data_IF_832838092647
#
_entry.id   IF_832838092647
#
_cell.length_a   1.000
_cell.length_b   1.000
_cell.length_c   1.000
_cell.angle_alpha   90.00
_cell.angle_beta   90.00
_cell.angle_gamma   90.00
#
_symmetry.space_group_name_H-M   'P 1'
#
loop_
_entity.id
_entity.type
_entity.pdbx_description
1 polymer ?
#
# COMPACT_ATOMS: atom_id res chain seq x y z
N UNK A 1 -76.41 43.28 -62.33
CA UNK A 1 -75.93 43.59 -61.58
C UNK A 1 -74.79 42.79 -62.84
N UNK A 2 -73.49 43.42 -62.55
CA UNK A 2 -72.28 43.31 -63.26
C UNK A 2 -71.67 42.18 -63.20
N UNK A 3 -71.32 40.82 -64.17
CA UNK A 3 -71.09 40.12 -64.23
C UNK A 3 -69.44 40.60 -64.22
N UNK A 4 -68.42 39.87 -63.40
CA UNK A 4 -67.08 40.67 -62.89
C UNK A 4 -66.58 39.52 -63.35
N UNK A 5 -65.56 39.71 -64.35
CA UNK A 5 -64.37 38.71 -65.01
C UNK A 5 -62.85 39.21 -64.46
N UNK A 6 -62.51 38.03 -64.86
CA UNK A 6 -60.56 38.48 -63.87
C UNK A 6 -59.91 39.57 -64.36
N UNK A 7 -60.60 40.21 -65.69
CA UNK A 7 -60.08 41.51 -66.23
C UNK A 7 -60.23 42.53 -65.52
N UNK A 8 -61.39 42.66 -65.14
CA UNK A 8 -62.26 43.71 -64.83
C UNK A 8 -61.94 43.68 -63.17
N UNK A 9 -61.33 42.63 -62.66
CA UNK A 9 -60.73 42.33 -61.27
C UNK A 9 -59.51 42.88 -61.00
N UNK A 10 -58.82 42.51 -62.08
CA UNK A 10 -57.33 43.00 -62.27
C UNK A 10 -57.77 44.39 -62.53
N UNK A 11 -58.46 45.02 -63.65
CA UNK A 11 -57.99 46.58 -63.46
C UNK A 11 -58.78 47.07 -62.16
N UNK A 12 -59.93 46.53 -61.41
CA UNK A 12 -60.36 47.01 -60.00
C UNK A 12 -59.28 47.10 -59.29
N UNK A 13 -58.37 46.29 -58.96
CA UNK A 13 -57.13 45.90 -58.51
C UNK A 13 -55.97 47.06 -58.45
N UNK A 14 -55.54 47.43 -59.73
CA UNK A 14 -54.47 48.34 -60.28
C UNK A 14 -54.82 49.30 -59.87
N UNK A 15 -56.78 50.07 -59.92
CA UNK A 15 -57.39 51.46 -60.16
C UNK A 15 -57.19 51.82 -58.29
N UNK A 16 -56.72 50.75 -57.44
CA UNK A 16 -57.32 50.94 -55.70
C UNK A 16 -55.35 50.62 -55.37
N UNK A 17 -54.59 51.60 -55.27
CA UNK A 17 -52.93 51.19 -55.01
C UNK A 17 -53.45 51.29 -53.68
N UNK A 18 -53.80 51.28 -52.54
CA UNK A 18 -53.87 50.61 -51.46
C UNK A 18 -54.44 49.28 -51.59
N UNK A 19 -55.28 48.85 -52.15
CA UNK A 19 -55.78 47.11 -52.15
C UNK A 19 -54.87 46.51 -52.70
N UNK A 20 -54.20 46.95 -53.95
CA UNK A 20 -52.94 46.67 -54.88
C UNK A 20 -51.55 46.22 -53.49
N UNK A 21 -51.30 46.99 -52.80
CA UNK A 21 -50.24 46.99 -51.81
C UNK A 21 -51.04 45.70 -50.38
N UNK A 22 -52.29 45.84 -50.56
CA UNK A 22 -52.66 44.69 -49.50
C UNK A 22 -52.17 43.39 -49.97
N UNK A 23 -52.75 43.35 -51.46
CA UNK A 23 -52.44 41.94 -52.24
C UNK A 23 -50.96 41.84 -52.27
N UNK A 24 -50.39 42.23 -52.66
CA UNK A 24 -49.16 42.10 -52.90
C UNK A 24 -48.62 41.91 -51.54
N UNK A 25 -48.76 42.39 -50.47
CA UNK A 25 -48.01 42.20 -49.07
C UNK A 25 -48.56 40.74 -48.26
N UNK A 26 -50.11 40.46 -48.92
CA UNK A 26 -50.81 39.41 -48.13
C UNK A 26 -50.02 37.94 -49.44
N UNK A 27 -49.76 38.61 -50.60
CA UNK A 27 -48.95 37.48 -51.64
C UNK A 27 -47.79 37.67 -51.68
N UNK A 28 -47.10 38.11 -51.27
CA UNK A 28 -45.69 38.39 -51.75
C UNK A 28 -44.86 37.11 -51.57
N UNK A 29 -44.99 35.98 -51.09
CA UNK A 29 -44.18 34.90 -50.95
C UNK A 29 -45.09 33.56 -51.69
N UNK A 30 -45.97 34.02 -52.63
CA UNK A 30 -47.20 33.14 -52.68
C UNK A 30 -46.15 32.43 -54.08
N UNK A 31 -46.93 31.23 -54.88
CA UNK A 31 -46.17 31.17 -55.88
C UNK A 31 -47.51 31.27 -56.86
N UNK A 32 -47.10 31.72 -58.66
CA UNK A 32 -48.05 32.94 -59.08
C UNK A 32 -49.16 31.72 -59.61
N UNK A 33 -49.21 30.32 -59.50
CA UNK A 33 -50.08 29.58 -59.78
C UNK A 33 -51.17 29.51 -58.55
N UNK A 34 -50.85 30.19 -56.94
CA UNK A 34 -52.04 29.74 -56.31
C UNK A 34 -52.09 31.11 -56.15
N UNK A 35 -51.99 32.47 -56.85
CA UNK A 35 -52.31 33.54 -56.84
C UNK A 35 -53.26 33.96 -57.76
N UNK A 36 -53.59 33.13 -58.93
CA UNK A 36 -54.10 32.63 -60.26
C UNK A 36 -55.65 32.08 -59.75
N UNK A 37 -55.53 30.80 -58.78
CA UNK A 37 -56.31 30.04 -58.25
C UNK A 37 -57.74 30.68 -57.79
N UNK A 38 -56.44 31.16 -56.48
CA UNK A 38 -57.62 32.70 -55.44
C UNK A 38 -57.98 33.63 -56.51
N UNK A 39 -57.89 34.34 -57.32
CA UNK A 39 -58.67 35.55 -58.11
C UNK A 39 -59.38 34.60 -58.70
N UNK A 40 -59.45 33.03 -59.06
CA UNK A 40 -60.29 32.38 -59.79
C UNK A 40 -61.61 32.17 -58.81
N UNK A 41 -61.14 32.01 -58.00
CA UNK A 41 -62.46 31.49 -56.69
C UNK A 41 -63.17 32.61 -56.29
N UNK A 42 -62.49 33.60 -56.07
CA UNK A 42 -63.05 35.08 -56.05
C UNK A 42 -64.42 34.93 -56.79
N UNK A 43 -63.82 35.45 -58.58
CA UNK A 43 -64.71 35.34 -59.62
C UNK A 43 -66.20 34.42 -59.32
N UNK A 44 -65.71 32.95 -59.06
CA UNK A 44 -66.71 32.40 -59.14
C UNK A 44 -67.88 32.55 -57.88
N UNK A 45 -67.58 32.67 -56.62
CA UNK A 45 -68.04 33.06 -55.44
C UNK A 45 -69.09 34.72 -55.67
N UNK A 46 -68.54 35.43 -56.60
CA UNK A 46 -68.95 36.72 -56.96
C UNK A 46 -68.13 37.98 -55.82
N UNK A 47 -67.73 37.93 -55.41
CA UNK A 47 -67.21 38.54 -54.18
C UNK A 47 -66.22 39.63 -54.51
N UNK A 48 -66.77 40.88 -54.35
CA UNK A 48 -65.93 42.16 -54.68
C UNK A 48 -64.64 42.32 -53.93
N UNK A 49 -63.86 42.96 -54.60
CA UNK A 49 -62.29 43.11 -54.25
C UNK A 49 -62.24 44.51 -53.17
N UNK A 50 -63.06 44.96 -52.88
CA UNK A 50 -63.76 45.48 -52.08
C UNK A 50 -64.42 45.49 -50.95
N UNK A 51 -64.56 44.23 -50.95
CA UNK A 51 -65.41 43.36 -49.79
C UNK A 51 -64.42 43.62 -48.41
N UNK A 52 -64.63 43.69 -46.98
CA UNK A 52 -64.12 43.52 -46.37
C UNK A 52 -63.74 42.39 -45.73
N UNK A 53 -65.07 41.03 -46.37
CA UNK A 53 -64.20 39.90 -45.84
C UNK A 53 -63.62 39.30 -46.61
N UNK A 54 -63.54 39.75 -47.98
CA UNK A 54 -61.96 39.10 -48.70
C UNK A 54 -60.79 40.16 -48.40
N UNK A 55 -60.49 41.43 -47.65
CA UNK A 55 -59.58 41.84 -47.48
C UNK A 55 -59.13 41.07 -45.51
N UNK A 56 -60.13 40.68 -45.11
CA UNK A 56 -60.05 39.93 -43.86
C UNK A 56 -59.53 38.77 -44.43
N UNK A 57 -60.04 37.76 -45.34
CA UNK A 57 -59.60 36.74 -45.32
C UNK A 57 -57.58 36.82 -46.15
N UNK A 58 -57.52 37.82 -47.12
CA UNK A 58 -56.37 38.07 -47.45
C UNK A 58 -55.33 38.43 -46.35
N UNK A 59 -55.83 39.51 -44.68
CA UNK A 59 -54.67 39.42 -44.18
C UNK A 59 -54.55 38.50 -43.03
N UNK A 60 -55.61 37.79 -43.21
CA UNK A 60 -55.58 36.38 -42.26
C UNK A 60 -54.76 35.05 -43.10
N UNK A 61 -54.26 35.31 -44.33
CA UNK A 61 -53.66 34.41 -45.33
C UNK A 61 -54.70 32.83 -45.21
N UNK A 62 -55.93 33.34 -45.29
CA UNK A 62 -57.10 31.79 -45.06
C UNK A 62 -56.69 31.40 -46.55
N UNK A 63 -56.59 31.97 -47.65
CA UNK A 63 -56.42 31.38 -49.12
C UNK A 63 -55.30 29.99 -49.48
N UNK A 64 -54.88 29.74 -48.54
CA UNK A 64 -53.98 28.21 -48.43
C UNK A 64 -54.85 27.12 -48.10
N UNK A 65 -55.94 27.50 -47.19
CA UNK A 65 -57.14 26.36 -47.01
C UNK A 65 -58.30 26.68 -47.94
N UNK A 66 -57.96 27.15 -49.02
CA UNK A 66 -58.88 27.50 -50.12
C UNK A 66 -58.34 26.35 -51.38
N UNK A 67 -57.36 26.18 -51.42
CA UNK A 67 -56.69 24.97 -51.98
C UNK A 67 -57.22 23.79 -51.76
N UNK A 68 -58.14 23.13 -52.98
CA UNK A 68 -58.37 21.70 -52.42
C UNK A 68 -57.61 20.74 -51.95
N UNK A 69 -56.54 20.71 -53.01
CA UNK A 69 -55.09 20.20 -52.86
C UNK A 69 -54.69 20.16 -51.38
N UNK A 70 -54.69 21.60 -50.04
CA UNK A 70 -54.22 21.27 -48.59
C UNK A 70 -53.90 20.63 -48.64
N UNK A 71 -54.88 19.69 -47.97
CA UNK A 71 -54.71 17.95 -47.02
C UNK A 71 -53.82 17.39 -47.39
N UNK A 72 -53.78 17.17 -49.01
CA UNK A 72 -53.11 16.05 -49.48
C UNK A 72 -50.94 16.48 -49.11
N UNK A 73 -51.09 18.03 -49.83
CA UNK A 73 -50.02 18.63 -49.54
C UNK A 73 -49.32 18.81 -47.79
N UNK A 74 -50.28 18.61 -47.04
CA UNK A 74 -49.75 18.21 -45.37
C UNK A 74 -49.45 16.77 -45.43
N UNK A 75 -50.54 15.59 -45.76
CA UNK A 75 -50.65 14.33 -45.67
C UNK A 75 -48.68 14.20 -46.42
N UNK A 76 -48.39 14.63 -47.64
CA UNK A 76 -46.87 14.13 -48.11
C UNK A 76 -45.98 15.03 -47.30
N UNK A 77 -46.29 16.31 -47.04
CA UNK A 77 -45.16 16.56 -46.52
C UNK A 77 -44.76 15.89 -44.92
N UNK A 78 -45.82 15.64 -44.23
CA UNK A 78 -45.80 14.79 -43.42
C UNK A 78 -45.07 13.00 -43.24
N UNK A 79 -45.71 12.45 -43.96
CA UNK A 79 -45.08 11.41 -44.63
C UNK A 79 -43.49 10.86 -44.82
N UNK A 80 -43.01 12.25 -45.86
CA UNK A 80 -41.93 12.61 -45.90
C UNK A 80 -40.75 12.76 -44.81
N UNK A 81 -41.59 12.98 -43.97
CA UNK A 81 -41.11 13.88 -42.48
C UNK A 81 -40.78 12.60 -41.62
N UNK A 82 -41.86 11.55 -42.14
CA UNK A 82 -41.59 10.38 -40.76
C UNK A 82 -40.82 9.54 -41.41
N UNK A 83 -40.58 9.50 -43.30
CA UNK A 83 -39.95 8.17 -43.37
C UNK A 83 -38.30 9.07 -42.80
N UNK A 84 -37.86 10.36 -43.62
CA UNK A 84 -36.56 10.91 -43.75
C UNK A 84 -35.91 11.21 -41.79
N UNK A 85 -37.30 10.93 -40.51
CA UNK A 85 -36.68 10.55 -39.26
C UNK A 85 -36.36 9.44 -38.74
N UNK A 86 -37.42 8.44 -39.31
CA UNK A 86 -37.24 6.80 -39.44
C UNK A 86 -35.46 6.10 -40.09
N UNK A 87 -35.04 7.56 -41.20
CA UNK A 87 -33.77 6.85 -41.59
C UNK A 87 -32.57 7.09 -40.82
N UNK A 88 -33.03 9.18 -39.68
CA UNK A 88 -31.99 9.13 -39.12
C UNK A 88 -31.73 8.59 -37.43
N UNK A 89 -33.04 7.87 -37.08
CA UNK A 89 -33.40 7.37 -36.03
C UNK A 89 -32.77 6.22 -36.21
N UNK A 90 -32.82 5.28 -37.68
CA UNK A 90 -32.02 3.87 -37.72
C UNK A 90 -30.74 4.45 -37.78
N UNK A 91 -30.11 5.32 -38.35
CA UNK A 91 -28.59 5.35 -38.97
C UNK A 91 -27.54 5.83 -37.59
N UNK A 92 -28.22 6.65 -36.50
CA UNK A 92 -27.88 6.93 -35.22
C UNK A 92 -27.79 5.85 -34.24
N UNK A 93 -28.81 5.00 -34.40
CA UNK A 93 -29.45 3.43 -33.57
C UNK A 93 -28.31 3.17 -33.78
N UNK A 94 -27.73 2.67 -35.17
CA UNK A 94 -26.49 1.65 -35.32
C UNK A 94 -25.45 2.33 -35.27
N UNK A 95 -25.01 3.22 -35.12
CA UNK A 95 -24.02 4.29 -35.15
C UNK A 95 -23.42 3.96 -33.45
N UNK A 96 -24.76 4.20 -32.79
CA UNK A 96 -25.05 3.64 -31.04
C UNK A 96 -24.26 2.47 -30.52
N UNK A 97 -25.80 1.54 -31.16
CA UNK A 97 -24.79 0.16 -30.84
C UNK A 97 -23.55 -0.46 -31.47
N UNK A 98 -22.97 -0.32 -32.68
CA UNK A 98 -21.84 -0.42 -32.27
C UNK A 98 -20.66 0.06 -32.22
N UNK A 99 -21.06 1.93 -31.41
CA UNK A 99 -20.19 2.37 -30.50
C UNK A 99 -20.01 1.20 -29.00
N UNK A 100 -21.69 1.09 -28.56
CA UNK A 100 -21.60 0.11 -27.41
C UNK A 100 -20.92 -1.39 -27.32
N UNK A 101 -21.09 -1.84 -28.54
CA UNK A 101 -20.38 -3.09 -29.06
C UNK A 101 -18.96 -3.01 -29.04
N UNK A 102 -18.25 -2.27 -29.40
CA UNK A 102 -17.11 -1.81 -29.30
C UNK A 102 -16.27 -1.93 -27.45
N UNK A 103 -17.10 -0.76 -27.21
CA UNK A 103 -17.18 -0.31 -25.66
C UNK A 103 -17.36 -1.21 -24.55
N UNK A 104 -18.25 -2.35 -25.01
CA UNK A 104 -18.45 -3.64 -24.02
C UNK A 104 -17.56 -4.61 -24.73
N UNK A 105 -17.35 -4.90 -25.57
CA UNK A 105 -15.86 -5.69 -25.51
C UNK A 105 -14.69 -5.24 -25.23
N UNK A 106 -14.25 -4.57 -25.48
CA UNK A 106 -13.03 -3.61 -24.79
C UNK A 106 -13.21 -3.77 -22.92
N UNK A 107 -14.24 -3.37 -22.84
CA UNK A 107 -14.66 -3.80 -20.75
C UNK A 107 -14.19 -5.22 -20.85
N UNK A 108 -14.71 -5.90 -21.82
CA UNK A 108 -14.92 -7.50 -21.01
C UNK A 108 -13.26 -7.99 -21.20
N UNK A 109 -12.87 -7.41 -22.02
CA UNK A 109 -11.03 -8.05 -22.71
C UNK A 109 -10.27 -7.35 -21.60
N UNK A 110 -10.59 -6.27 -20.81
CA UNK A 110 -9.88 -5.64 -20.14
C UNK A 110 -10.06 -6.54 -18.86
N UNK A 111 -11.50 -6.70 -18.62
CA UNK A 111 -11.43 -7.61 -17.37
C UNK A 111 -11.35 -8.84 -17.61
N UNK A 112 -11.15 -9.57 -19.00
CA UNK A 112 -10.53 -11.02 -18.52
C UNK A 112 -8.85 -11.06 -18.25
N UNK A 113 -8.57 -9.94 -18.96
CA UNK A 113 -7.11 -9.53 -18.63
C UNK A 113 -6.75 -9.44 -17.00
N UNK A 114 -7.62 -9.00 -16.88
CA UNK A 114 -7.65 -8.65 -14.63
C UNK A 114 -7.91 -9.75 -14.16
N UNK A 115 -8.87 -10.40 -14.78
CA UNK A 115 -9.07 -11.87 -14.63
C UNK A 115 -7.90 -12.98 -14.31
N UNK A 116 -7.17 -12.49 -15.60
CA UNK A 116 -5.94 -13.58 -15.97
C UNK A 116 -4.76 -12.91 -15.35
N UNK A 117 -4.42 -11.95 -14.74
CA UNK A 117 -3.88 -11.58 -14.06
C UNK A 117 -3.75 -11.98 -12.87
N UNK A 118 -5.36 -11.78 -12.04
CA UNK A 118 -5.27 -12.29 -10.57
C UNK A 118 -4.83 -13.68 -10.45
N UNK A 119 -4.97 -14.24 -11.62
CA UNK A 119 -4.68 -15.84 -11.63
C UNK A 119 -3.32 -16.04 -11.60
N UNK A 120 -2.21 -15.50 -12.47
CA UNK A 120 -0.93 -15.18 -12.30
C UNK A 120 -0.41 -14.88 -11.38
N UNK A 121 -0.97 -13.75 -10.99
CA UNK A 121 -0.72 -13.26 -9.46
C UNK A 121 -0.93 -14.41 -8.49
N UNK A 122 -1.75 -15.18 -8.23
CA UNK A 122 -2.12 -15.88 -7.80
C UNK A 122 -1.39 -17.42 -7.48
N UNK A 123 -1.06 -17.49 -8.43
CA UNK A 123 0.13 -18.60 -9.14
C UNK A 123 1.60 -18.27 -8.75
N UNK A 124 1.61 -17.44 -9.28
CA UNK A 124 3.58 -17.14 -9.04
C UNK A 124 3.93 -16.86 -7.59
N UNK A 125 2.82 -15.94 -6.85
CA UNK A 125 2.81 -15.99 -5.00
C UNK A 125 3.26 -17.40 -4.95
N UNK A 126 4.96 -17.67 -4.40
CA UNK A 126 5.36 -19.04 -3.75
C UNK A 126 4.67 -19.30 -2.61
N UNK A 127 3.95 -20.61 -2.82
CA UNK A 127 2.97 -21.27 -1.92
C UNK A 127 3.64 -21.11 -0.51
N UNK A 128 2.59 -21.11 0.14
CA UNK A 128 2.91 -20.65 2.13
C UNK A 128 4.43 -21.39 2.36
N UNK A 129 4.26 -22.91 2.13
CA UNK A 129 5.64 -23.95 2.16
C UNK A 129 6.84 -23.27 2.07
N UNK A 130 6.77 -23.11 0.39
CA UNK A 130 8.09 -22.58 -0.40
C UNK A 130 8.44 -20.97 0.48
N UNK A 131 7.79 -20.31 0.87
CA UNK A 131 8.14 -18.99 1.30
C UNK A 131 8.72 -19.31 3.06
N UNK A 132 8.06 -19.98 3.33
CA UNK A 132 8.75 -20.58 4.88
C UNK A 132 9.87 -21.52 4.28
N UNK A 133 10.13 -22.24 3.65
CA UNK A 133 11.52 -23.11 3.57
C UNK A 133 11.99 -22.05 2.90
N UNK A 134 12.14 -21.29 2.48
CA UNK A 134 13.02 -19.90 2.36
C UNK A 134 13.24 -18.74 3.63
N UNK A 135 12.55 -18.71 4.01
CA UNK A 135 12.34 -18.11 5.56
C UNK A 135 13.73 -18.74 6.46
N UNK A 136 13.63 -20.18 6.19
CA UNK A 136 14.07 -20.77 7.51
C UNK A 136 15.83 -21.06 7.15
N UNK A 137 15.72 -21.25 6.02
CA UNK A 137 16.96 -21.02 5.08
C UNK A 137 18.08 -19.57 5.54
N UNK A 138 17.43 -18.50 5.22
CA UNK A 138 17.58 -17.48 5.17
C UNK A 138 18.80 -17.75 7.42
N UNK A 139 17.53 -17.62 7.94
CA UNK A 139 17.34 -17.62 9.37
C UNK A 139 18.61 -19.21 9.67
N UNK A 140 18.99 -19.67 9.51
CA UNK A 140 20.12 -20.85 9.87
C UNK A 140 20.98 -20.34 9.32
N UNK A 141 21.14 -19.40 8.12
CA UNK A 141 22.43 -18.81 7.29
C UNK A 141 23.12 -18.31 8.24
N UNK A 142 22.12 -17.34 9.54
CA UNK A 142 22.32 -16.02 9.79
C UNK A 142 22.77 -17.16 11.13
N UNK A 143 21.75 -17.69 11.65
CA UNK A 143 22.02 -18.65 13.47
C UNK A 143 23.64 -19.25 13.52
N UNK A 144 23.83 -19.90 12.27
CA UNK A 144 25.23 -20.65 12.46
C UNK A 144 26.42 -19.59 12.62
N UNK A 145 27.00 -19.01 12.09
CA UNK A 145 28.13 -18.12 12.57
C UNK A 145 27.84 -17.33 14.04
N UNK A 146 26.80 -17.34 13.96
CA UNK A 146 26.72 -16.18 15.55
C UNK A 146 27.11 -17.32 16.53
N UNK A 147 26.35 -18.74 16.28
CA UNK A 147 26.92 -19.44 17.58
C UNK A 147 28.50 -19.81 17.52
N UNK A 148 28.72 -20.11 16.14
CA UNK A 148 30.39 -20.56 15.95
C UNK A 148 31.33 -19.43 16.40
N UNK A 149 30.97 -18.69 16.46
CA UNK A 149 31.10 -17.19 16.75
C UNK A 149 31.77 -17.07 18.62
N UNK A 150 30.52 -17.28 18.72
CA UNK A 150 30.23 -17.24 20.57
C UNK A 150 31.05 -18.76 21.02
N UNK A 151 30.97 -19.64 20.31
CA UNK A 151 32.10 -20.69 21.45
C UNK A 151 33.31 -20.81 20.73
N UNK A 152 33.96 -20.24 19.49
CA UNK A 152 35.20 -19.76 19.59
C UNK A 152 35.92 -18.53 20.18
N UNK A 153 35.24 -17.11 20.60
CA UNK A 153 35.64 -16.43 21.65
C UNK A 153 35.14 -16.66 22.92
N UNK A 154 34.63 -17.57 23.32
CA UNK A 154 34.34 -18.79 24.69
C UNK A 154 36.13 -18.79 24.66
N UNK A 155 36.43 -20.10 24.41
CA UNK A 155 36.78 -20.63 23.85
C UNK A 155 38.29 -20.08 23.95
N UNK A 156 38.60 -18.94 23.16
CA UNK A 156 40.08 -18.08 23.06
C UNK A 156 40.61 -17.43 24.53
N UNK A 157 38.89 -16.91 25.20
CA UNK A 157 38.98 -16.01 26.32
C UNK A 157 39.55 -17.16 27.60
N UNK A 158 39.16 -18.42 27.67
CA UNK A 158 39.41 -19.29 28.33
C UNK A 158 40.88 -19.66 28.01
N UNK A 159 41.52 -19.88 26.78
CA UNK A 159 42.67 -20.13 26.82
C UNK A 159 43.73 -19.32 27.57
N UNK A 160 43.21 -17.97 27.00
CA UNK A 160 43.71 -16.81 27.56
C UNK A 160 43.73 -16.57 29.04
N UNK A 161 43.28 -16.86 29.92
CA UNK A 161 43.18 -16.84 31.25
C UNK A 161 43.74 -17.83 31.79
N UNK A 162 43.65 -18.95 31.04
CA UNK A 162 44.44 -20.36 31.51
C UNK A 162 45.89 -20.15 31.04
N UNK A 163 46.22 -19.27 29.86
CA UNK A 163 47.96 -19.67 30.10
C UNK A 163 48.52 -18.28 30.88
N UNK A 164 48.10 -17.23 31.29
CA UNK A 164 48.21 -15.95 32.09
C UNK A 164 48.41 -16.43 33.81
N UNK A 165 47.59 -17.73 33.60
CA UNK A 165 47.67 -18.63 35.30
C UNK A 165 48.90 -19.31 34.96
N UNK A 166 48.63 -20.01 34.22
CA UNK A 166 49.65 -21.10 33.87
C UNK A 166 51.26 -20.93 33.85
N UNK A 167 51.81 -19.78 33.59
CA UNK A 167 52.90 -18.99 33.68
C UNK A 167 53.37 -18.67 34.89
N UNK A 168 52.93 -18.10 35.95
CA UNK A 168 52.75 -17.75 37.62
C UNK A 168 52.94 -19.02 38.31
N UNK A 169 51.38 -19.92 38.01
CA UNK A 169 51.31 -21.26 38.48
C UNK A 169 52.41 -22.15 38.45
N UNK A 170 52.98 -22.42 37.45
CA UNK A 170 54.55 -22.87 37.12
C UNK A 170 55.28 -23.13 37.67
N UNK A 171 55.89 -21.83 38.22
CA UNK A 171 56.58 -21.18 38.82
C UNK A 171 56.50 -21.73 40.40
N UNK A 172 55.02 -21.45 41.02
CA UNK A 172 54.92 -22.18 42.27
C UNK A 172 54.45 -23.21 42.38
N UNK A 173 53.90 -23.99 41.43
CA UNK A 173 53.69 -25.57 41.50
C UNK A 173 55.34 -26.29 41.26
N UNK A 174 55.90 -25.87 40.83
CA UNK A 174 57.50 -26.19 40.48
C UNK A 174 58.19 -26.16 41.88
N UNK A 175 58.43 -25.25 43.13
CA UNK A 175 58.51 -24.49 43.80
C UNK A 175 57.87 -25.59 45.26
N UNK A 176 56.05 -25.60 45.23
CA UNK A 176 55.19 -26.56 45.78
C UNK A 176 56.06 -28.04 45.68
N UNK A 177 56.14 -28.52 44.85
CA UNK A 177 56.76 -29.67 44.52
C UNK A 177 58.20 -29.93 44.28
N UNK A 178 58.62 -29.39 44.86
CA UNK A 178 60.19 -29.45 45.41
C UNK A 178 60.06 -29.60 46.57
N UNK A 179 61.48 -30.08 46.70
CA UNK A 179 62.23 -30.40 47.93
C UNK A 179 61.48 -29.48 49.76
N UNK A 180 62.18 -28.29 48.59
CA UNK A 180 61.73 -26.92 50.00
C UNK A 180 60.25 -26.81 49.82
N UNK A 181 59.27 -27.13 49.00
CA UNK A 181 58.12 -26.58 49.44
C UNK A 181 57.48 -27.76 50.11
N UNK A 182 57.96 -28.83 49.91
CA UNK A 182 57.29 -30.45 50.42
C UNK A 182 57.46 -29.85 51.98
N UNK A 183 58.91 -29.78 52.28
CA UNK A 183 59.58 -29.15 53.99
C UNK A 183 58.59 -28.07 54.23
N UNK A 184 58.16 -27.42 53.69
CA UNK A 184 57.34 -26.42 54.05
C UNK A 184 55.95 -26.33 54.12
N UNK A 185 55.24 -27.27 53.29
CA UNK A 185 54.34 -28.23 53.55
C UNK A 185 54.09 -28.65 54.74
N UNK A 186 55.19 -29.78 54.85
CA UNK A 186 55.87 -30.62 55.98
C UNK A 186 55.51 -30.01 57.89
N UNK A 187 56.44 -28.67 57.40
CA UNK A 187 56.37 -28.29 58.67
C UNK A 187 55.32 -27.21 59.29
N UNK A 188 54.34 -26.94 58.15
CA UNK A 188 53.22 -26.19 58.74
C UNK A 188 51.91 -27.77 58.98
N UNK A 189 52.12 -29.02 58.27
CA UNK A 189 51.29 -29.80 58.81
C UNK A 189 51.94 -30.70 60.31
N UNK A 190 53.45 -30.40 60.58
CA UNK A 190 53.69 -30.73 61.94
C UNK A 190 53.39 -29.95 62.54
N UNK A 191 52.92 -28.28 62.71
CA UNK A 191 53.44 -27.30 63.86
C UNK A 191 51.59 -26.74 63.14
N UNK A 192 50.60 -27.32 63.52
CA UNK A 192 49.32 -26.86 63.36
C UNK A 192 48.76 -25.64 63.96
N UNK A 193 49.28 -25.35 65.20
CA UNK A 193 49.36 -23.94 65.87
C UNK A 193 49.82 -22.62 65.52
N UNK A 194 50.30 -22.72 64.96
CA UNK A 194 51.68 -21.83 64.41
C UNK A 194 50.63 -20.70 63.81
N UNK A 195 49.71 -21.23 63.19
CA UNK A 195 48.63 -20.26 62.34
C UNK A 195 47.73 -19.24 63.02
N UNK A 196 47.11 -20.37 64.29
CA UNK A 196 45.89 -20.00 64.89
C UNK A 196 46.42 -19.14 65.94
N UNK A 197 47.58 -19.21 66.19
CA UNK A 197 47.57 -18.58 68.01
C UNK A 197 48.07 -19.85 68.95
N UNK A 198 47.50 -20.65 68.70
CA UNK A 198 47.78 -21.88 69.72
C UNK A 198 48.84 -22.42 70.22
N UNK A 199 50.42 -22.14 69.51
CA UNK A 199 51.60 -22.72 69.70
C UNK A 199 51.58 -22.73 70.67
N UNK A 200 51.47 -21.97 72.05
CA UNK A 200 51.71 -22.40 73.57
C UNK A 200 51.34 -23.42 74.16
N UNK A 201 50.01 -24.18 73.27
CA UNK A 201 49.90 -25.36 73.69
C UNK A 201 51.03 -26.52 73.48
N UNK A 202 51.74 -26.35 72.28
CA UNK A 202 52.89 -27.76 72.32
C UNK A 202 53.87 -27.36 73.24
N UNK A 203 53.98 -26.11 73.49
CA UNK A 203 55.06 -25.70 74.75
C UNK A 203 54.71 -26.36 75.69
N UNK A 204 53.22 -25.77 76.73
CA UNK A 204 52.89 -27.29 77.63
C UNK A 204 52.78 -28.16 77.74
N UNK A 205 52.57 -28.96 76.75
CA UNK A 205 52.47 -30.32 76.51
C UNK A 205 53.71 -30.77 76.90
N UNK A 206 55.12 -29.68 76.50
CA UNK A 206 56.40 -30.67 76.37
C UNK A 206 56.61 -30.13 77.82
N UNK A 207 55.82 -29.88 78.78
CA UNK A 207 56.24 -29.31 80.25
C UNK A 207 57.46 -28.25 80.22
N UNK A 208 57.51 -27.95 79.43
CA UNK A 208 58.66 -26.17 79.22
C UNK A 208 57.76 -25.11 80.20
N UNK A 209 57.62 -24.83 81.40
CA UNK A 209 56.94 -23.51 81.67
C UNK A 209 57.46 -22.19 81.41
N UNK A 210 56.70 -21.28 82.06
CA UNK A 210 57.57 -20.00 81.44
C UNK A 210 58.66 -19.88 82.35
N UNK A 211 60.14 -19.50 82.12
CA UNK A 211 61.27 -19.08 83.17
C UNK A 211 61.67 -20.53 83.18
N UNK A 212 61.90 -21.22 82.81
CA UNK A 212 62.67 -22.49 82.80
C UNK A 212 63.08 -22.99 81.76
N UNK A 213 64.84 -23.52 81.91
CA UNK A 213 65.76 -24.17 80.89
C UNK A 213 65.18 -25.09 80.92
N UNK A 214 64.81 -25.10 79.36
CA UNK A 214 64.50 -26.61 78.42
C UNK A 214 65.65 -27.04 79.02
N UNK A 215 65.49 -28.66 79.24
CA UNK A 215 66.63 -29.70 79.02
C UNK A 215 66.11 -30.90 78.68
N UNK A 216 67.38 -31.41 77.73
CA UNK A 216 67.03 -32.89 77.48
C UNK A 216 67.96 -33.66 77.85
N UNK A 217 67.58 -35.15 78.13
CA UNK A 217 68.68 -35.96 79.30
C UNK A 217 69.43 -35.02 80.28
N UNK A 218 68.99 -34.06 81.03
CA UNK A 218 69.11 -33.26 82.04
C UNK A 218 70.13 -32.05 81.72
N UNK A 219 70.50 -31.74 80.40
CA UNK A 219 71.60 -30.95 79.98
C UNK A 219 70.31 -29.47 79.13
N UNK A 220 71.24 -28.24 79.21
CA UNK A 220 70.20 -27.59 79.32
C UNK A 220 70.60 -26.78 77.07
N UNK A 221 69.47 -26.95 76.88
CA UNK A 221 69.07 -26.96 75.26
C UNK A 221 68.52 -25.67 74.88
N UNK A 222 69.24 -24.92 74.61
CA UNK A 222 69.31 -23.21 74.53
C UNK A 222 70.29 -22.51 74.99
N UNK A 223 70.48 -21.49 75.02
CA UNK A 223 71.58 -20.24 75.43
C UNK A 223 70.75 -18.98 76.14
N UNK A 224 69.31 -19.34 75.93
CA UNK A 224 68.65 -17.83 77.04
C UNK A 224 67.45 -18.70 77.35
N UNK A 225 66.96 -18.34 78.65
CA UNK A 225 65.66 -18.05 79.89
C UNK A 225 64.50 -17.06 78.74
N UNK A 226 63.31 -17.79 78.37
CA UNK A 226 62.39 -16.96 77.76
C UNK A 226 61.57 -16.49 78.80
N UNK A 227 61.25 -15.11 78.44
CA UNK A 227 60.76 -14.39 79.46
C UNK A 227 59.07 -14.08 79.46
N UNK A 228 58.87 -14.30 77.88
CA UNK A 228 57.53 -14.57 77.34
C UNK A 228 57.27 -14.72 76.10
N UNK A 229 56.08 -15.26 75.65
CA UNK A 229 55.39 -15.62 74.21
C UNK A 229 56.32 -16.68 73.42
N UNK A 230 56.49 -17.71 73.65
CA UNK A 230 57.36 -18.55 72.32
C UNK A 230 56.24 -19.67 71.96
N UNK A 231 56.96 -19.86 71.06
CA UNK A 231 56.41 -21.50 70.37
C UNK A 231 57.36 -22.29 70.05
N UNK A 232 57.51 -23.72 69.68
CA UNK A 232 58.11 -24.60 69.51
C UNK A 232 57.63 -24.92 67.89
N UNK A 233 58.50 -25.12 67.42
CA UNK A 233 58.59 -25.77 66.10
C UNK A 233 59.19 -26.68 65.73
N UNK A 234 58.05 -28.32 65.46
CA UNK A 234 59.26 -29.31 64.82
C UNK A 234 59.62 -29.68 63.88
N UNK A 235 60.94 -29.46 63.37
CA UNK A 235 61.71 -29.78 62.18
C UNK A 235 61.71 -31.07 61.64
N UNK A 236 61.21 -31.85 62.18
CA UNK A 236 60.69 -33.65 62.05
C UNK A 236 59.25 -33.83 62.46
N UNK A 237 58.84 -34.68 62.05
CA UNK A 237 57.40 -35.41 62.63
C UNK A 237 57.52 -35.51 63.98
N UNK A 238 56.82 -34.86 64.49
CA UNK A 238 56.19 -35.30 66.40
C UNK A 238 55.90 -36.77 66.63
N UNK A 239 56.63 -37.30 67.55
CA UNK A 239 56.40 -39.16 67.43
C UNK A 239 55.27 -38.71 68.22
N UNK A 240 54.29 -38.93 68.24
CA UNK A 240 53.31 -39.33 69.58
C UNK A 240 53.48 -40.44 70.26
#
# INVERSE_FOLDING_TARGET
MAEITLEKLQEQITNNPELSQIIDTALGDVTPELKQQVFTFLVQCKIKPNDPLFVLMLSCRYFHLLSLDFPKKIENALERGVVKLNGEVNEKTKAITNDIYSSAVASTEAEIAKSVNRLLEKQDKPTKKKRWLNSVKSALLVLIPLLTGILITQKFYEEKQLASLKLENAELLRWAKSNQGQFAKNLLTWNPGLFNGRCEQAVANLGIGYGETIRKNGENVGMREVKNGYCVVWRKPPNF
#
